data_IF_853550199971
#
_entry.id   IF_853550199971
#
_cell.length_a   1.000
_cell.length_b   1.000
_cell.length_c   1.000
_cell.angle_alpha   90.00
_cell.angle_beta   90.00
_cell.angle_gamma   90.00
#
_symmetry.space_group_name_H-M   'P 1'
#
loop_
_entity.id
_entity.type
_entity.pdbx_description
1 polymer ?
#
# COMPACT_ATOMS: atom_id res chain seq x y z
N UNK A 1 -11.19 -58.10 20.98
CA UNK A 1 -10.71 -56.44 20.48
C UNK A 1 -10.18 -56.03 22.46
N UNK A 2 -9.41 -55.16 22.32
CA UNK A 2 -8.50 -54.83 23.45
C UNK A 2 -8.84 -53.95 24.33
N UNK A 3 -8.81 -54.53 25.71
CA UNK A 3 -8.92 -53.73 27.20
C UNK A 3 -8.50 -52.39 27.03
N UNK A 4 -9.02 -51.27 27.71
CA UNK A 4 -7.98 -50.56 28.04
C UNK A 4 -8.99 -50.04 29.29
N UNK A 5 -7.61 -50.35 30.36
CA UNK A 5 -7.90 -50.25 31.70
C UNK A 5 -6.93 -48.83 32.39
N UNK A 6 -8.33 -47.97 32.84
CA UNK A 6 -7.25 -46.43 32.54
C UNK A 6 -7.25 -46.37 34.02
N UNK A 7 -5.30 -46.61 34.38
CA UNK A 7 -5.39 -45.96 35.55
C UNK A 7 -3.75 -45.44 35.54
N UNK A 8 -4.03 -43.81 36.37
CA UNK A 8 -3.17 -42.77 36.32
C UNK A 8 -3.30 -42.61 37.52
N UNK A 9 -2.23 -42.61 38.58
CA UNK A 9 -2.63 -41.94 40.44
C UNK A 9 -2.00 -40.60 40.34
N UNK A 10 -2.60 -40.22 41.22
CA UNK A 10 -2.29 -38.87 41.82
C UNK A 10 -1.13 -38.25 42.22
N UNK A 11 -0.70 -36.91 41.72
CA UNK A 11 1.11 -37.09 43.20
C UNK A 11 0.44 -35.23 43.17
N UNK A 12 0.79 -34.97 44.60
CA UNK A 12 0.35 -33.57 44.69
C UNK A 12 1.58 -32.89 45.80
N UNK A 13 1.70 -31.94 45.65
CA UNK A 13 2.44 -30.30 46.23
C UNK A 13 3.86 -30.87 46.86
N UNK A 14 4.55 -29.96 46.15
CA UNK A 14 5.96 -29.59 47.45
C UNK A 14 6.49 -27.93 46.59
N UNK A 15 7.02 -27.09 47.72
CA UNK A 15 7.22 -26.17 47.73
C UNK A 15 8.54 -25.53 47.00
N UNK A 16 8.23 -23.97 46.69
CA UNK A 16 9.47 -23.30 45.78
C UNK A 16 10.57 -23.35 46.47
N UNK A 17 11.74 -22.57 46.28
CA UNK A 17 11.67 -20.89 46.19
C UNK A 17 12.13 -20.03 45.01
N UNK A 18 11.61 -18.67 45.31
CA UNK A 18 12.11 -17.82 44.85
C UNK A 18 13.54 -17.34 43.79
N UNK A 19 13.60 -16.24 43.11
CA UNK A 19 14.46 -15.16 42.71
C UNK A 19 15.57 -15.38 41.41
N UNK A 20 15.43 -14.74 40.43
CA UNK A 20 16.34 -14.11 39.67
C UNK A 20 15.75 -13.31 38.32
N UNK A 21 15.80 -12.47 38.58
CA UNK A 21 15.48 -11.48 36.95
C UNK A 21 17.17 -11.78 36.34
N UNK A 22 16.74 -11.79 35.28
CA UNK A 22 17.83 -11.31 34.18
C UNK A 22 16.68 -10.88 32.75
N UNK A 23 17.31 -9.41 32.66
CA UNK A 23 17.19 -8.55 31.74
C UNK A 23 17.84 -8.67 30.96
N UNK A 24 18.18 -9.12 29.81
CA UNK A 24 19.13 -8.91 28.60
C UNK A 24 18.74 -9.22 27.13
N UNK A 25 18.88 -7.77 26.94
CA UNK A 25 18.58 -7.13 25.66
C UNK A 25 19.62 -8.49 24.66
N UNK A 26 18.99 -8.51 23.39
CA UNK A 26 19.45 -9.94 22.25
C UNK A 26 18.69 -9.73 21.11
N UNK A 27 19.31 -8.51 20.73
CA UNK A 27 19.16 -8.28 19.29
C UNK A 27 19.24 -9.78 18.74
N UNK A 28 18.50 -10.39 17.41
CA UNK A 28 19.15 -11.68 16.68
C UNK A 28 17.92 -11.39 15.09
N UNK A 29 18.92 -10.77 13.95
CA UNK A 29 18.79 -10.46 12.71
C UNK A 29 18.91 -11.85 12.12
N UNK A 30 17.33 -11.90 10.98
CA UNK A 30 17.27 -12.73 10.36
C UNK A 30 18.58 -12.62 9.38
N UNK A 31 18.60 -13.59 8.39
CA UNK A 31 19.27 -13.92 7.41
C UNK A 31 19.03 -13.00 5.91
N UNK A 32 19.97 -12.26 5.14
CA UNK A 32 19.87 -11.63 4.36
C UNK A 32 19.34 -12.88 2.55
N UNK A 33 18.19 -12.03 1.87
CA UNK A 33 17.75 -12.02 0.65
C UNK A 33 18.61 -10.95 -0.46
N UNK A 34 18.76 -11.25 -1.50
CA UNK A 34 19.25 -10.14 -2.20
C UNK A 34 18.27 -9.40 -2.78
N UNK A 35 18.16 -8.40 -2.49
CA UNK A 35 16.90 -7.34 -2.74
C UNK A 35 17.41 -6.69 -4.07
N UNK A 36 16.70 -7.08 -5.08
CA UNK A 36 16.79 -7.09 -6.18
C UNK A 36 15.64 -5.53 -6.01
N UNK A 37 16.54 -4.35 -6.35
CA UNK A 37 15.95 -3.14 -6.71
C UNK A 37 14.46 -2.97 -6.19
N UNK A 38 14.43 -2.97 -4.98
CA UNK A 38 13.26 -2.53 -4.26
C UNK A 38 13.27 -1.38 -3.51
N UNK A 39 12.56 -0.18 -3.66
CA UNK A 39 12.44 1.05 -3.22
C UNK A 39 11.74 0.60 -1.81
N UNK A 40 12.26 1.45 -1.01
CA UNK A 40 11.33 0.95 0.68
C UNK A 40 10.45 1.40 0.61
N UNK A 41 9.04 0.81 1.46
CA UNK A 41 7.96 2.00 1.70
C UNK A 41 8.06 2.75 2.19
N UNK A 42 8.73 3.47 2.79
CA UNK A 42 9.70 5.00 3.06
C UNK A 42 9.40 5.37 1.55
N UNK A 43 10.07 5.46 0.36
CA UNK A 43 10.14 5.80 -0.70
C UNK A 43 8.71 6.14 -1.70
N UNK A 44 7.72 5.01 -1.12
CA UNK A 44 6.39 5.13 -1.79
C UNK A 44 5.45 6.45 -1.18
N UNK A 45 5.91 6.62 0.63
CA UNK A 45 5.17 7.42 1.23
C UNK A 45 5.64 9.01 0.44
N UNK A 46 7.01 9.08 0.48
CA UNK A 46 7.57 10.20 0.55
C UNK A 46 6.74 10.58 -1.51
N UNK A 47 6.55 10.04 -1.91
CA UNK A 47 5.97 10.13 -3.55
C UNK A 47 4.52 10.70 -2.89
N UNK A 48 3.59 10.04 -2.32
CA UNK A 48 2.43 10.18 -1.82
C UNK A 48 2.07 11.68 -1.35
N UNK A 49 3.28 11.93 -0.53
CA UNK A 49 3.69 13.45 0.40
C UNK A 49 3.74 14.34 -0.42
N UNK A 50 4.50 14.74 -1.55
CA UNK A 50 4.76 14.75 -2.35
C UNK A 50 3.74 15.48 -3.31
N UNK A 51 2.82 14.46 -3.98
CA UNK A 51 1.39 14.54 -4.87
C UNK A 51 0.64 15.28 -3.62
N UNK A 52 0.51 14.70 -2.48
CA UNK A 52 -0.63 15.10 -1.12
C UNK A 52 -0.46 16.77 -1.32
N UNK A 53 1.27 17.18 -1.45
CA UNK A 53 1.45 18.90 -0.98
C UNK A 53 0.83 19.20 -2.21
N UNK A 54 1.65 18.82 -3.63
CA UNK A 54 0.68 19.41 -4.85
C UNK A 54 -0.45 19.64 -4.94
N UNK A 55 -1.79 18.62 -3.74
CA UNK A 55 -2.98 19.24 -4.56
C UNK A 55 -3.40 19.60 -3.68
N UNK A 56 -2.77 20.24 -2.65
CA UNK A 56 -3.14 20.95 -1.47
C UNK A 56 -2.87 22.56 -1.93
N UNK A 57 -1.91 22.67 -2.97
CA UNK A 57 -1.73 23.98 -3.61
C UNK A 57 -2.61 24.59 -4.70
N UNK A 58 -2.74 23.81 -5.82
CA UNK A 58 -3.36 23.71 -6.53
C UNK A 58 -5.03 23.03 -6.80
N UNK A 59 -4.83 22.56 -5.83
CA UNK A 59 -6.52 21.69 -5.90
C UNK A 59 -7.93 22.18 -6.50
N UNK A 60 -8.38 23.43 -6.18
CA UNK A 60 -9.36 24.15 -6.55
C UNK A 60 -9.21 23.90 -8.05
N UNK A 61 -8.10 23.83 -8.67
CA UNK A 61 -7.67 24.23 -10.32
C UNK A 61 -7.84 21.85 -10.62
N UNK A 62 -7.29 21.62 -9.78
CA UNK A 62 -7.25 20.33 -10.28
C UNK A 62 -8.85 19.58 -10.26
N UNK A 63 -9.73 20.21 -9.11
CA UNK A 63 -11.06 19.62 -9.13
C UNK A 63 -12.02 20.29 -10.09
N UNK A 64 -11.37 21.08 -10.57
CA UNK A 64 -12.19 21.87 -12.25
C UNK A 64 -11.93 21.38 -13.42
N UNK A 65 -10.42 21.02 -13.37
CA UNK A 65 -9.95 20.04 -14.62
C UNK A 65 -10.54 18.74 -14.35
N UNK A 66 -10.09 18.09 -13.61
CA UNK A 66 -10.69 16.45 -13.39
C UNK A 66 -12.11 16.18 -12.68
N UNK A 67 -12.64 16.33 -11.86
CA UNK A 67 -13.83 16.27 -11.55
C UNK A 67 -13.87 14.67 -11.15
N UNK A 68 -13.02 13.95 -10.78
CA UNK A 68 -13.40 12.65 -10.40
C UNK A 68 -12.20 11.89 -9.39
N UNK A 69 -12.76 11.35 -8.95
CA UNK A 69 -11.79 10.26 -7.72
C UNK A 69 -11.63 8.96 -7.76
N UNK A 70 -10.18 8.70 -7.38
CA UNK A 70 -9.48 7.89 -8.00
C UNK A 70 -8.92 6.71 -6.89
N UNK A 71 -8.93 5.54 -6.81
CA UNK A 71 -8.86 4.36 -5.66
C UNK A 71 -7.75 3.69 -6.30
N UNK A 72 -6.34 3.93 -5.38
CA UNK A 72 -5.04 2.91 -5.73
C UNK A 72 -4.75 1.28 -5.13
N UNK A 73 -5.08 0.62 -5.38
CA UNK A 73 -4.97 -0.77 -4.97
C UNK A 73 -3.45 -1.61 -4.85
N UNK A 74 -2.63 -0.66 -4.01
CA UNK A 74 -1.40 -1.81 -4.19
C UNK A 74 -1.26 -3.28 -3.82
N UNK A 75 -0.83 -3.95 -5.01
CA UNK A 75 -0.81 -5.11 -4.46
C UNK A 75 0.75 -5.73 -4.09
N UNK A 76 1.14 -6.64 -3.49
CA UNK A 76 2.32 -7.79 -3.46
C UNK A 76 1.68 -9.18 -3.21
N UNK A 77 2.18 -10.11 -4.28
CA UNK A 77 1.21 -11.32 -3.86
C UNK A 77 0.11 -11.72 -4.33
N UNK A 78 -0.64 -11.07 -5.15
CA UNK A 78 -2.00 -10.63 -5.19
C UNK A 78 -2.57 -10.44 -4.19
N UNK A 79 -2.17 -9.82 -3.09
CA UNK A 79 -2.80 -9.01 -2.26
C UNK A 79 -2.50 -7.83 -1.81
N UNK A 80 -3.98 -7.23 -1.20
CA UNK A 80 -3.81 -5.52 -1.15
C UNK A 80 -2.93 -4.83 0.36
N UNK A 81 -1.71 -4.49 0.05
CA UNK A 81 -0.49 -4.06 1.30
C UNK A 81 -1.05 -2.69 1.39
N UNK A 82 -0.84 -1.47 0.47
CA UNK A 82 -1.55 -0.36 0.61
C UNK A 82 -2.77 0.45 -0.15
N UNK A 83 -3.56 1.17 0.31
CA UNK A 83 -4.56 1.75 -0.74
C UNK A 83 -4.55 3.16 -0.11
N UNK A 84 -4.56 3.91 -1.45
CA UNK A 84 -4.78 5.37 -1.42
C UNK A 84 -6.06 6.12 -2.30
N UNK A 85 -6.39 7.44 -2.02
CA UNK A 85 -7.51 8.07 -2.15
C UNK A 85 -6.99 9.17 -2.73
N UNK A 86 -7.53 9.25 -4.40
CA UNK A 86 -7.16 10.90 -5.08
C UNK A 86 -8.67 11.39 -4.90
N UNK A 87 -8.88 12.33 -4.31
CA UNK A 87 -10.72 12.85 -4.58
C UNK A 87 -9.96 14.33 -5.23
N UNK A 88 -10.44 14.26 -6.53
CA UNK A 88 -9.78 15.84 -7.34
C UNK A 88 -11.61 15.75 -7.75
N UNK A 89 -12.50 15.87 -6.81
CA UNK A 89 -13.62 15.67 -6.93
C UNK A 89 -14.60 16.77 -5.86
N UNK A 90 -14.05 16.58 -5.13
CA UNK A 90 -14.79 17.46 -3.75
C UNK A 90 -13.97 18.56 -3.06
N UNK A 91 -14.59 19.55 -3.09
CA UNK A 91 -13.83 20.65 -1.75
C UNK A 91 -12.98 21.28 -3.08
N UNK A 92 -11.53 21.44 -2.13
CA UNK A 92 -10.22 21.67 -2.78
C UNK A 92 -9.81 20.65 -3.08
N UNK A 93 -9.96 19.27 -3.29
CA UNK A 93 -9.34 18.47 -3.62
C UNK A 93 -8.60 17.72 -2.60
N UNK A 94 -8.67 16.83 -2.41
CA UNK A 94 -7.33 15.75 -1.60
C UNK A 94 -6.91 14.54 -1.83
N UNK A 95 -5.96 14.38 -1.17
CA UNK A 95 -5.36 12.56 -0.92
C UNK A 95 -5.05 12.28 0.03
N UNK A 96 -5.76 11.06 0.37
CA UNK A 96 -5.64 10.48 1.80
C UNK A 96 -5.22 8.97 1.72
N UNK A 97 -4.55 8.32 2.88
CA UNK A 97 -4.41 6.85 2.51
C UNK A 97 -6.15 6.16 3.30
N UNK A 98 -6.26 5.04 2.31
CA UNK A 98 -7.38 4.28 2.64
C UNK A 98 -8.17 4.26 1.26
N UNK A 99 -9.04 3.08 1.65
CA UNK A 99 -10.40 3.40 0.62
C UNK A 99 -11.20 4.49 0.34
N UNK A 100 -11.44 5.02 -0.52
CA UNK A 100 -12.88 6.06 -1.25
C UNK A 100 -13.62 6.10 -0.17
N UNK A 101 -13.67 7.46 0.50
CA UNK A 101 -14.91 7.95 1.43
C UNK A 101 -16.03 7.76 0.73
N UNK A 102 -16.31 8.39 -0.63
CA UNK A 102 -17.25 8.54 -1.82
C UNK A 102 -16.44 7.31 -3.09
N UNK A 103 -18.46 6.89 -3.39
CA UNK A 103 -17.60 6.02 -4.99
C UNK A 103 -16.58 6.59 -5.94
N UNK A 104 -15.51 5.53 -6.17
CA UNK A 104 -14.52 5.72 -6.82
C UNK A 104 -14.59 5.60 -8.10
N UNK A 105 -14.12 6.83 -9.08
CA UNK A 105 -15.09 6.84 -10.58
C UNK A 105 -14.14 6.57 -11.06
N UNK A 106 -12.51 5.63 -10.57
CA UNK A 106 -11.67 4.94 -10.95
C UNK A 106 -10.81 4.05 -10.31
N UNK A 107 -11.22 2.77 -10.71
CA UNK A 107 -9.79 2.14 -9.44
C UNK A 107 -8.83 1.24 -10.44
N UNK A 108 -7.69 1.81 -9.74
CA UNK A 108 -6.26 1.24 -10.17
C UNK A 108 -5.72 0.01 -9.13
N UNK A 109 -5.36 -1.12 -9.80
CA UNK A 109 -4.82 -2.46 -9.08
C UNK A 109 -3.68 -2.40 -9.69
N UNK A 110 -2.90 -2.49 -8.88
CA UNK A 110 -1.22 -2.19 -9.22
C UNK A 110 -0.51 -3.00 -8.65
N UNK A 111 0.37 -4.19 -9.01
CA UNK A 111 1.58 -4.27 -8.40
C UNK A 111 2.44 -3.49 -7.96
N UNK A 112 2.96 -3.73 -6.81
CA UNK A 112 4.46 -2.82 -5.64
C UNK A 112 5.37 -2.69 -7.02
N UNK A 113 5.94 -3.28 -7.57
CA UNK A 113 7.06 -3.49 -8.07
C UNK A 113 6.87 -2.42 -9.67
N UNK A 114 5.52 -2.65 -10.09
CA UNK A 114 5.13 -2.04 -11.25
C UNK A 114 4.88 -0.61 -11.00
N UNK A 115 4.00 -0.28 -9.40
CA UNK A 115 4.26 0.95 -8.95
C UNK A 115 5.22 1.89 -8.91
N UNK A 116 6.19 1.52 -8.46
CA UNK A 116 7.77 1.63 -8.31
C UNK A 116 8.31 1.93 -9.95
N UNK A 117 7.90 1.47 -10.73
CA UNK A 117 8.27 1.71 -12.01
C UNK A 117 7.83 2.65 -12.30
N UNK A 118 6.26 2.83 -12.34
CA UNK A 118 5.90 4.01 -12.66
C UNK A 118 6.10 5.48 -11.91
N UNK A 119 6.66 5.53 -10.64
CA UNK A 119 6.83 7.02 -9.57
C UNK A 119 7.82 7.16 -10.35
N UNK A 120 8.95 6.34 -10.36
CA UNK A 120 9.88 6.82 -11.31
C UNK A 120 10.12 6.91 -12.66
N UNK A 121 9.08 6.68 -13.36
CA UNK A 121 9.17 7.35 -14.50
C UNK A 121 9.91 6.52 -15.89
N UNK A 122 10.06 5.21 -14.78
CA UNK A 122 10.88 4.37 -15.88
C UNK A 122 10.02 3.25 -16.59
N UNK A 123 8.65 2.91 -16.41
CA UNK A 123 7.12 2.56 -16.89
C UNK A 123 6.64 3.87 -17.45
N UNK A 124 6.46 3.99 -18.74
CA UNK A 124 5.25 4.28 -19.42
C UNK A 124 3.57 3.62 -18.70
N UNK A 125 2.77 4.85 -18.25
CA UNK A 125 1.47 4.13 -17.76
C UNK A 125 0.94 3.54 -18.47
N UNK A 126 0.73 4.22 -19.70
CA UNK A 126 -0.46 3.66 -21.04
C UNK A 126 0.20 2.36 -21.61
N UNK A 127 1.24 2.37 -21.55
CA UNK A 127 2.40 0.76 -22.37
C UNK A 127 1.95 0.19 -21.06
N UNK A 128 2.41 0.03 -19.75
CA UNK A 128 2.11 -0.88 -19.11
C UNK A 128 0.68 -1.45 -18.77
N UNK A 129 -0.58 -0.48 -19.02
CA UNK A 129 -2.05 -0.94 -18.72
C UNK A 129 -2.39 -1.96 -19.95
N UNK A 130 -1.98 -1.17 -21.21
CA UNK A 130 -1.95 -2.38 -22.72
C UNK A 130 -1.64 -3.35 -22.43
N UNK A 131 0.06 -3.40 -21.48
CA UNK A 131 0.14 -4.92 -21.35
C UNK A 131 -0.09 -5.32 -20.79
N UNK A 132 -0.89 -5.33 -19.81
CA UNK A 132 -1.82 -5.70 -18.90
C UNK A 132 -1.19 -6.04 -17.55
N UNK A 133 -0.26 -5.46 -17.12
CA UNK A 133 1.11 -5.02 -16.06
C UNK A 133 0.44 -4.83 -14.72
N UNK A 134 -0.82 -3.85 -15.12
CA UNK A 134 -1.84 -3.59 -13.74
C UNK A 134 -3.24 -3.42 -14.28
N UNK A 135 -4.34 -3.48 -13.74
CA UNK A 135 -6.09 -3.09 -13.91
C UNK A 135 -6.15 -2.00 -13.73
N UNK A 136 -7.02 -1.72 -14.65
CA UNK A 136 -7.64 -0.58 -14.03
C UNK A 136 -9.73 -0.41 -14.31
N UNK A 137 -10.09 -0.29 -13.52
CA UNK A 137 -11.63 -0.48 -13.61
C UNK A 137 -12.96 1.01 -13.23
N UNK A 138 -13.88 0.76 -13.45
CA UNK A 138 -14.41 1.94 -14.43
C UNK A 138 -14.17 3.22 -15.20
N UNK A 139 -14.41 4.23 -14.55
CA UNK A 139 -14.30 5.39 -15.88
C UNK A 139 -12.51 5.64 -16.85
N UNK A 140 -12.68 4.55 -16.87
CA UNK A 140 -10.95 4.20 -17.91
C UNK A 140 -10.20 5.61 -18.46
N UNK A 141 -11.01 6.06 -19.12
CA UNK A 141 -10.92 7.64 -19.73
C UNK A 141 -10.38 8.81 -18.33
N UNK A 142 -10.86 8.72 -17.65
CA UNK A 142 -10.33 9.50 -16.21
C UNK A 142 -9.15 9.00 -15.94
N UNK A 143 -8.61 7.89 -16.08
CA UNK A 143 -7.29 7.75 -15.81
C UNK A 143 -5.96 8.45 -16.34
N UNK A 144 -6.38 8.67 -17.77
CA UNK A 144 -6.09 9.67 -18.82
C UNK A 144 -5.30 11.08 -18.30
N UNK A 145 -6.70 11.27 -17.93
CA UNK A 145 -6.46 12.76 -17.41
C UNK A 145 -6.01 12.65 -16.28
N UNK A 146 -5.94 11.71 -14.82
CA UNK A 146 -4.97 11.66 -14.18
C UNK A 146 -3.65 11.93 -14.05
N UNK A 147 -3.39 11.39 -15.27
CA UNK A 147 -1.99 10.92 -15.72
C UNK A 147 -1.45 12.40 -16.15
N UNK A 148 -2.33 13.18 -17.09
CA UNK A 148 -1.94 14.35 -17.46
C UNK A 148 -1.46 15.68 -16.70
N UNK A 149 -2.31 15.34 -15.11
CA UNK A 149 -1.91 16.03 -14.02
C UNK A 149 -0.73 15.51 -13.39
N UNK A 150 -0.45 14.46 -13.59
CA UNK A 150 1.04 14.19 -12.65
C UNK A 150 2.16 14.38 -13.86
N UNK A 151 1.93 14.74 -15.31
CA UNK A 151 2.99 14.70 -16.08
C UNK A 151 2.71 16.23 -16.42
N UNK A 152 1.77 17.30 -16.17
CA UNK A 152 1.96 18.35 -15.92
C UNK A 152 2.75 19.00 -14.61
N UNK A 153 2.98 18.44 -13.85
CA UNK A 153 3.66 18.29 -12.28
C UNK A 153 4.75 17.64 -12.35
N UNK A 154 5.65 16.72 -12.74
CA UNK A 154 6.57 16.23 -13.12
C UNK A 154 7.74 16.95 -14.55
N UNK A 155 6.77 18.51 -15.24
CA UNK A 155 7.98 19.14 -15.90
C UNK A 155 8.55 20.55 -14.76
N UNK A 156 8.35 20.49 -14.15
CA UNK A 156 8.79 21.63 -12.76
C UNK A 156 10.11 20.90 -11.95
#
# INVERSE_FOLDING_TARGET
MWKRIDHQPKIKAGDGPQAGQFRALGSSQEPARPHTLGLSESQSFLVFEDISHHIKEVGPQLVKKVNAIFQLDITKDGKIILQWTIDLKNGSGDMYQGTARFPADTTFTIPESIFMELVLGKMNPQKAFLAGKFKVSGKVLLGQKLERVFKDWAKF
#
